data_IF_450762983108
#
_entry.id   IF_450762983108
#
_cell.length_a   1.000
_cell.length_b   1.000
_cell.length_c   1.000
_cell.angle_alpha   90.00
_cell.angle_beta   90.00
_cell.angle_gamma   90.00
#
_symmetry.space_group_name_H-M   'P 1'
#
loop_
_entity.id
_entity.type
_entity.pdbx_description
1 polymer ?
#
# COMPACT_ATOMS: atom_id res chain seq x y z
N UNK A 1 51.50 -23.13 -2.76
CA UNK A 1 50.15 -22.09 -2.73
C UNK A 1 50.51 -20.72 -2.49
N UNK A 2 50.22 -19.43 -3.61
CA UNK A 2 50.40 -18.35 -3.15
C UNK A 2 49.39 -17.37 -2.72
N UNK A 3 49.40 -17.09 -1.80
CA UNK A 3 48.13 -16.11 -1.27
C UNK A 3 48.64 -14.65 -1.47
N UNK A 4 47.94 -14.17 -2.36
CA UNK A 4 47.65 -12.56 -2.46
C UNK A 4 48.23 -11.93 -1.70
N UNK A 5 48.70 -10.85 -1.71
CA UNK A 5 49.23 -9.79 -0.56
C UNK A 5 47.91 -8.76 -0.37
N UNK A 6 47.35 -8.72 1.15
CA UNK A 6 46.50 -8.01 1.33
C UNK A 6 46.16 -6.73 0.98
N UNK A 7 45.78 -6.22 -0.24
CA UNK A 7 45.78 -4.44 -0.21
C UNK A 7 44.70 -3.89 0.04
N UNK A 8 45.05 -3.13 1.34
CA UNK A 8 44.47 -2.28 2.01
C UNK A 8 43.34 -1.47 1.01
N UNK A 9 43.57 -0.85 -0.01
CA UNK A 9 43.24 -0.51 -1.44
C UNK A 9 41.78 -1.01 -2.02
N UNK A 10 41.29 -2.80 -1.70
CA UNK A 10 40.53 -3.76 -2.06
C UNK A 10 39.76 -2.92 -0.76
N UNK A 11 39.83 -2.86 0.85
CA UNK A 11 39.00 -2.82 1.56
C UNK A 11 38.51 -1.38 1.43
N UNK A 12 39.14 -0.41 1.08
CA UNK A 12 38.64 1.04 0.96
C UNK A 12 37.57 1.02 -0.58
N UNK A 13 37.74 0.24 -1.57
CA UNK A 13 36.94 0.29 -2.78
C UNK A 13 35.76 -0.40 -2.26
N UNK A 14 35.95 -1.37 -1.76
CA UNK A 14 34.30 -2.34 -1.12
C UNK A 14 33.60 -1.56 -0.38
N UNK A 15 34.41 -0.32 1.04
CA UNK A 15 33.84 0.32 1.68
C UNK A 15 33.06 1.48 1.01
N UNK A 16 33.28 2.09 -0.24
CA UNK A 16 32.69 2.92 -0.80
C UNK A 16 31.62 2.43 -1.69
N UNK A 17 32.15 1.29 -2.20
CA UNK A 17 31.07 1.03 -3.02
C UNK A 17 30.07 0.65 -2.08
N UNK A 18 30.05 -0.01 -0.86
CA UNK A 18 28.72 -0.23 -0.21
C UNK A 18 27.95 1.06 0.24
N UNK A 19 28.89 2.04 0.66
CA UNK A 19 28.17 3.55 0.97
C UNK A 19 27.67 3.66 -0.05
N UNK A 20 28.04 3.89 -1.23
CA UNK A 20 27.43 4.02 -2.86
C UNK A 20 25.85 3.53 -3.09
N UNK A 21 25.78 2.56 -2.74
CA UNK A 21 24.68 1.45 -2.48
C UNK A 21 23.59 2.12 -1.49
N UNK A 22 24.39 2.07 -0.13
CA UNK A 22 23.02 2.70 0.78
C UNK A 22 22.51 3.91 0.43
N UNK A 23 23.32 5.11 0.23
CA UNK A 23 23.34 6.25 -0.76
C UNK A 23 21.68 6.11 -1.92
N UNK A 24 22.39 5.25 -2.77
CA UNK A 24 21.07 5.03 -3.56
C UNK A 24 20.01 4.18 -3.03
N UNK A 25 20.02 3.32 -1.94
CA UNK A 25 18.86 2.97 -1.55
C UNK A 25 17.99 3.84 -0.49
N UNK A 26 18.62 4.89 0.27
CA UNK A 26 18.13 5.84 1.28
C UNK A 26 17.38 6.57 -0.03
N UNK A 27 17.86 7.24 -1.22
CA UNK A 27 17.14 8.24 -1.96
C UNK A 27 15.87 7.47 -2.48
N UNK A 28 15.61 6.07 -2.75
CA UNK A 28 14.40 5.52 -2.86
C UNK A 28 13.18 4.99 -1.68
N UNK A 29 13.57 5.66 -0.66
CA UNK A 29 12.88 5.09 0.28
C UNK A 29 12.21 3.77 0.91
N UNK A 30 13.34 2.76 0.73
CA UNK A 30 13.81 1.56 1.19
C UNK A 30 14.69 1.46 2.19
N UNK A 31 14.74 0.61 3.20
CA UNK A 31 15.58 0.13 4.46
C UNK A 31 17.49 0.10 3.92
N UNK A 32 17.80 0.91 4.43
CA UNK A 32 19.49 1.40 3.73
C UNK A 32 20.28 -0.04 3.99
N UNK A 33 19.80 -0.60 5.60
CA UNK A 33 20.59 -1.74 6.38
C UNK A 33 20.21 -2.92 5.59
N UNK A 34 19.08 -3.57 4.84
CA UNK A 34 18.75 -4.52 4.18
C UNK A 34 19.58 -4.79 3.12
N UNK A 35 19.85 -3.48 2.48
CA UNK A 35 20.16 -3.26 0.92
C UNK A 35 21.95 -3.44 1.38
N UNK A 36 22.67 -3.03 2.01
CA UNK A 36 23.95 -3.21 2.00
C UNK A 36 24.15 -4.65 2.54
N UNK A 37 23.00 -5.10 3.49
CA UNK A 37 23.81 -6.67 3.57
C UNK A 37 23.56 -7.38 2.78
N UNK A 38 22.84 -7.71 1.53
CA UNK A 38 22.55 -8.42 0.31
C UNK A 38 23.71 -7.75 -0.61
N UNK A 39 23.97 -6.60 -0.09
CA UNK A 39 25.31 -6.39 -1.57
C UNK A 39 26.53 -6.79 -1.10
N UNK A 40 26.94 -7.11 0.46
CA UNK A 40 27.54 -7.30 1.15
C UNK A 40 27.34 -8.94 1.08
N UNK A 41 26.22 -9.82 0.91
CA UNK A 41 26.50 -10.96 1.03
C UNK A 41 26.56 -11.79 -0.34
N UNK A 42 26.03 -10.68 -1.54
CA UNK A 42 25.86 -11.50 -3.01
C UNK A 42 26.59 -10.67 -4.13
N UNK A 43 27.21 -9.44 -3.16
CA UNK A 43 28.28 -8.67 -4.28
C UNK A 43 27.63 -8.21 -5.87
N UNK A 44 27.83 -8.36 -6.95
CA UNK A 44 27.71 -7.31 -8.01
C UNK A 44 26.28 -8.00 -8.62
N UNK A 45 25.98 -9.20 -8.22
CA UNK A 45 24.42 -9.56 -8.27
C UNK A 45 23.33 -8.90 -7.85
N UNK A 46 23.45 -8.69 -6.69
CA UNK A 46 22.47 -7.72 -5.98
C UNK A 46 22.04 -6.60 -7.05
N UNK A 47 22.97 -5.95 -7.38
CA UNK A 47 23.13 -4.73 -8.40
C UNK A 47 22.25 -5.04 -9.54
N UNK A 48 22.00 -6.31 -10.49
CA UNK A 48 21.21 -6.55 -11.09
C UNK A 48 19.76 -7.21 -10.39
N UNK A 49 19.61 -7.48 -9.52
CA UNK A 49 18.28 -7.79 -8.84
C UNK A 49 17.70 -6.86 -8.36
N UNK A 50 18.24 -5.44 -8.22
CA UNK A 50 17.06 -4.22 -8.84
C UNK A 50 16.31 -4.06 -9.92
N UNK A 51 16.79 -4.68 -11.24
CA UNK A 51 16.22 -4.34 -12.04
C UNK A 51 14.96 -5.51 -11.96
N UNK A 52 15.18 -6.85 -11.69
CA UNK A 52 13.86 -7.33 -11.32
C UNK A 52 13.26 -7.49 -10.56
N UNK A 53 13.56 -6.98 -9.29
CA UNK A 53 12.69 -7.04 -7.85
C UNK A 53 12.32 -5.66 -7.41
N UNK A 54 11.56 -4.84 -8.67
CA UNK A 54 10.78 -3.99 -8.55
C UNK A 54 9.47 -4.58 -8.69
N UNK A 55 9.56 -5.33 -7.71
CA UNK A 55 7.77 -5.96 -6.85
C UNK A 55 7.55 -5.01 -6.48
N UNK A 56 5.89 -4.46 -6.75
CA UNK A 56 5.00 -3.41 -6.38
C UNK A 56 4.89 -3.69 -4.95
N UNK A 57 5.47 -3.10 -4.02
CA UNK A 57 5.33 -2.77 -2.26
C UNK A 57 3.70 -3.01 -2.28
N UNK A 58 2.87 -3.92 -2.51
CA UNK A 58 1.62 -3.97 -1.59
C UNK A 58 2.08 -3.24 -0.16
N UNK A 59 1.61 -2.66 0.21
CA UNK A 59 1.93 -2.59 2.08
C UNK A 59 0.84 -3.68 2.27
N UNK A 60 1.81 -4.17 3.23
CA UNK A 60 1.79 -5.02 4.43
C UNK A 60 1.00 -4.41 5.36
N UNK A 61 -0.69 -4.59 5.35
CA UNK A 61 -1.14 -4.04 6.42
C UNK A 61 -0.97 -4.98 7.53
N UNK A 62 -0.24 -4.28 8.81
CA UNK A 62 0.50 -4.42 10.13
C UNK A 62 -0.37 -5.54 10.68
N UNK A 63 0.13 -6.79 11.22
CA UNK A 63 -0.65 -7.82 11.59
C UNK A 63 -1.69 -7.11 12.75
N UNK A 64 -2.65 -7.02 13.02
CA UNK A 64 -3.62 -6.97 14.12
C UNK A 64 -4.11 -8.07 14.48
N UNK A 65 -3.59 -8.75 15.57
CA UNK A 65 -4.24 -9.94 15.68
C UNK A 65 -5.63 -9.05 17.19
N UNK A 66 -6.45 -8.97 16.51
CA UNK A 66 -7.68 -8.61 17.44
C UNK A 66 -8.98 -9.40 15.89
N UNK A 67 -9.59 -10.43 16.12
CA UNK A 67 -10.68 -10.68 16.94
C UNK A 67 -11.29 -10.08 17.42
N UNK A 68 -12.03 -8.57 16.79
CA UNK A 68 -12.68 -7.67 17.00
C UNK A 68 -13.77 -8.66 15.72
N UNK A 69 -15.13 -8.75 16.23
CA UNK A 69 -16.65 -9.35 15.68
C UNK A 69 -16.66 -8.93 13.97
N UNK A 70 -16.17 -9.94 13.02
CA UNK A 70 -16.39 -9.32 11.98
C UNK A 70 -18.00 -10.01 12.29
N UNK A 71 -18.43 -7.89 12.26
CA UNK A 71 -19.94 -8.04 11.56
C UNK A 71 -20.13 -8.87 10.25
N UNK A 72 -20.15 -10.17 9.62
CA UNK A 72 -20.39 -10.46 8.61
C UNK A 72 -22.18 -10.21 9.04
N UNK A 73 -22.75 -9.17 8.12
CA UNK A 73 -23.84 -8.87 8.17
C UNK A 73 -24.49 -9.73 6.87
N UNK A 74 -24.72 -10.50 7.14
CA UNK A 74 -25.28 -11.49 6.13
C UNK A 74 -26.90 -11.02 5.44
N UNK A 75 -26.38 -10.19 4.28
CA UNK A 75 -27.44 -9.67 3.35
C UNK A 75 -27.44 -10.28 1.97
N UNK A 76 -28.22 -10.45 1.26
CA UNK A 76 -28.27 -10.57 0.05
C UNK A 76 -28.39 -9.02 -0.71
N UNK A 77 -27.19 -9.00 -1.85
CA UNK A 77 -27.66 -7.70 -2.46
C UNK A 77 -26.44 -7.28 -3.64
N UNK A 78 -26.71 -7.49 -4.41
CA UNK A 78 -25.40 -7.51 -6.12
C UNK A 78 -24.73 -6.07 -6.36
N UNK A 79 -24.44 -5.59 -5.19
CA UNK A 79 -23.80 -4.05 -5.19
C UNK A 79 -22.76 -4.16 -4.21
N UNK A 80 -21.09 -3.93 -4.43
CA UNK A 80 -20.45 -3.83 -3.57
C UNK A 80 -20.19 -2.46 -3.99
N UNK A 81 -19.89 -1.61 -2.16
CA UNK A 81 -19.41 -0.32 -2.13
C UNK A 81 -18.07 -0.35 -1.62
N UNK A 82 -17.89 0.94 -2.20
CA UNK A 82 -16.40 1.38 -1.47
C UNK A 82 -16.71 2.42 -1.30
N UNK A 83 -15.45 3.29 -0.43
CA UNK A 83 -15.65 4.38 0.25
C UNK A 83 -13.76 5.00 0.33
N UNK A 84 -14.03 6.70 0.06
CA UNK A 84 -12.82 6.94 0.62
C UNK A 84 -12.22 7.39 1.56
N UNK A 85 -11.81 7.07 2.88
CA UNK A 85 -11.11 7.73 4.37
C UNK A 85 -10.66 8.76 3.87
N UNK A 86 -10.43 9.70 5.18
CA UNK A 86 -10.13 11.26 5.28
C UNK A 86 -8.51 11.06 4.73
N UNK A 87 -7.69 10.23 4.39
CA UNK A 87 -6.16 9.75 4.37
C UNK A 87 -6.79 9.27 2.37
N UNK A 88 -7.74 9.87 1.81
CA UNK A 88 -7.68 9.33 0.27
C UNK A 88 -7.84 7.76 -0.18
N UNK A 89 -8.05 6.93 0.93
CA UNK A 89 -7.24 5.32 0.91
C UNK A 89 -8.18 4.46 1.06
N UNK A 90 -8.90 4.11 -0.59
CA UNK A 90 -9.43 3.26 -1.12
C UNK A 90 -10.21 2.59 0.24
N UNK A 91 -11.66 2.05 0.73
CA UNK A 91 -12.12 1.25 1.94
C UNK A 91 -13.40 0.62 0.84
N UNK A 92 -13.44 -0.98 1.51
CA UNK A 92 -14.03 -1.71 0.59
C UNK A 92 -13.90 -3.25 0.05
N UNK A 93 -14.56 -4.13 -0.35
CA UNK A 93 -15.84 -4.04 -0.58
C UNK A 93 -16.81 -4.36 0.28
N UNK A 94 -18.05 -3.10 0.92
CA UNK A 94 -19.21 -3.58 1.39
C UNK A 94 -20.40 -3.70 1.04
N UNK A 95 -21.22 -4.14 1.92
CA UNK A 95 -22.70 -3.84 1.14
C UNK A 95 -23.60 -2.73 1.83
N UNK A 96 -24.77 -2.06 1.06
CA UNK A 96 -25.39 -0.81 1.25
C UNK A 96 -25.91 -0.69 2.56
N UNK A 97 -25.85 -1.78 3.33
CA UNK A 97 -26.19 -1.49 4.73
C UNK A 97 -25.05 -1.40 5.47
N UNK A 98 -23.75 -1.68 5.26
CA UNK A 98 -22.83 -1.50 6.48
C UNK A 98 -22.23 0.20 5.70
N UNK A 99 -22.37 0.62 4.41
CA UNK A 99 -22.04 1.91 3.81
C UNK A 99 -22.96 2.68 5.06
N UNK A 100 -24.46 2.75 5.03
CA UNK A 100 -24.87 3.52 5.89
C UNK A 100 -25.35 3.22 7.62
N UNK A 101 -24.78 1.99 7.45
CA UNK A 101 -24.21 2.10 9.27
C UNK A 101 -22.89 2.77 8.89
N UNK A 102 -21.93 2.56 8.62
CA UNK A 102 -20.97 3.56 8.77
C UNK A 102 -21.13 5.09 8.57
N UNK A 103 -22.30 5.14 7.63
CA UNK A 103 -22.74 6.85 7.40
C UNK A 103 -23.24 7.61 9.06
N UNK A 104 -24.21 6.25 9.45
CA UNK A 104 -24.52 6.54 11.07
C UNK A 104 -23.33 6.41 11.67
N UNK A 105 -22.55 5.59 11.70
CA UNK A 105 -21.63 5.66 13.24
C UNK A 105 -20.69 7.18 12.73
N UNK A 106 -20.99 7.67 11.74
CA UNK A 106 -19.68 8.71 11.43
C UNK A 106 -18.44 8.73 10.81
N UNK A 107 -18.44 7.22 10.67
CA UNK A 107 -16.80 6.83 10.15
C UNK A 107 -17.12 7.28 8.34
N UNK A 108 -18.32 7.64 7.54
CA UNK A 108 -17.76 7.89 6.52
C UNK A 108 -18.85 9.30 6.50
N UNK A 109 -18.21 10.12 6.01
CA UNK A 109 -19.46 12.04 6.15
C UNK A 109 -20.34 11.87 4.97
N UNK A 110 -21.17 13.21 4.60
CA UNK A 110 -21.49 13.76 2.95
C UNK A 110 -20.29 14.07 2.37
N UNK A 111 -19.03 14.43 2.82
CA UNK A 111 -18.00 15.14 1.94
C UNK A 111 -17.16 13.56 1.43
N UNK A 112 -18.11 12.41 1.99
CA UNK A 112 -16.88 11.37 1.60
C UNK A 112 -17.22 11.11 0.26
N UNK A 113 -16.17 10.46 -0.52
CA UNK A 113 -16.25 9.81 -1.89
C UNK A 113 -16.81 8.44 -1.25
N UNK A 114 -17.84 7.85 -2.69
CA UNK A 114 -18.55 6.51 -2.45
C UNK A 114 -18.20 6.07 -4.02
N UNK A 115 -18.34 5.13 -4.04
CA UNK A 115 -18.36 4.37 -5.56
C UNK A 115 -18.98 2.93 -5.61
N UNK A 116 -19.32 2.59 -6.59
CA UNK A 116 -19.79 1.35 -6.92
C UNK A 116 -19.24 0.66 -8.21
N UNK A 117 -20.21 -0.44 -8.53
CA UNK A 117 -19.20 -0.80 -10.48
C UNK A 117 -20.36 -0.63 -11.17
N UNK A 118 -21.26 0.39 -10.76
CA UNK A 118 -22.58 0.66 -11.79
C UNK A 118 -21.89 2.21 -11.88
N UNK A 119 -21.39 2.83 -11.17
CA UNK A 119 -21.42 4.34 -11.77
C UNK A 119 -19.32 4.38 -12.06
N UNK A 120 -19.57 5.48 -13.24
CA UNK A 120 -18.65 5.46 -14.02
C UNK A 120 -17.48 6.49 -13.43
N UNK A 121 -17.33 6.61 -12.10
CA UNK A 121 -16.88 7.71 -11.50
C UNK A 121 -17.19 7.58 -9.94
N UNK A 122 -16.26 8.44 -9.37
CA UNK A 122 -16.51 8.32 -7.70
C UNK A 122 -17.33 9.60 -7.28
N UNK A 123 -18.39 9.12 -6.62
CA UNK A 123 -19.48 10.68 -6.14
C UNK A 123 -19.74 10.37 -4.99
N UNK A 124 -19.41 12.04 -4.47
CA UNK A 124 -19.57 12.00 -2.94
C UNK A 124 -21.01 11.73 -2.56
N UNK A 125 -20.82 11.39 -0.97
CA UNK A 125 -21.87 10.93 -0.50
C UNK A 125 -23.62 11.78 -0.45
N UNK A 126 -22.91 13.00 -0.21
CA UNK A 126 -24.00 14.09 0.05
C UNK A 126 -24.90 14.30 -1.87
N UNK A 127 -24.29 13.93 -3.57
CA UNK A 127 -24.11 13.86 -4.13
C UNK A 127 -24.99 12.82 -4.58
N UNK A 128 -24.70 11.86 -4.67
CA UNK A 128 -25.60 10.39 -4.36
C UNK A 128 -26.76 11.07 -3.89
N UNK A 129 -26.98 10.75 -2.53
CA UNK A 129 -28.03 11.29 -1.79
C UNK A 129 -29.46 11.99 -2.66
N UNK A 130 -29.16 12.94 -3.38
CA UNK A 130 -29.41 14.42 -3.77
C UNK A 130 -29.87 13.83 -4.96
N UNK A 131 -29.55 13.00 -5.85
CA UNK A 131 -29.51 12.40 -7.17
C UNK A 131 -31.01 11.61 -7.30
N UNK A 132 -31.07 10.14 -5.99
CA UNK A 132 -32.19 9.65 -5.43
C UNK A 132 -33.58 10.22 -5.02
N UNK A 133 -33.58 11.38 -4.62
CA UNK A 133 -34.46 12.12 -4.67
C UNK A 133 -34.79 12.88 -5.52
N UNK A 134 -34.00 12.86 -6.76
CA UNK A 134 -34.62 13.78 -8.09
C UNK A 134 -35.33 12.85 -9.15
N UNK A 135 -35.91 11.44 -8.55
CA UNK A 135 -36.44 10.85 -9.50
C UNK A 135 -37.93 10.90 -10.04
N UNK A 136 -38.68 11.33 -11.10
CA UNK A 136 -39.43 11.93 -11.19
C UNK A 136 -40.23 11.00 -11.38
N UNK A 137 -41.60 10.95 -11.05
CA UNK A 137 -42.76 10.07 -10.79
C UNK A 137 -43.29 10.42 -12.61
#
# INVERSE_FOLDING_TARGET
MHIPPFNPLMLVSAAVMGCISAFLAYKRDRSPYLWFALGFLFGIFGIFAIFFFTTKKKQQLPNLPTKEPMLIIEGPTDKFWYYLDLTHKQKGPMSHQALTKAFKEGVVGPSTYIWNEEMPEWKLLKDALKTEHSSPT
#
